data_IF_093952212102
#
_entry.id   IF_093952212102
#
_cell.length_a   1.000
_cell.length_b   1.000
_cell.length_c   1.000
_cell.angle_alpha   90.00
_cell.angle_beta   90.00
_cell.angle_gamma   90.00
#
_symmetry.space_group_name_H-M   'P 1'
#
loop_
_entity.id
_entity.type
_entity.pdbx_description
1 polymer ?
#
# COMPACT_ATOMS: atom_id res chain seq x y z
N UNK A 1 -12.66 -43.22 43.83
CA UNK A 1 -12.51 -43.33 42.41
C UNK A 1 -12.98 -44.53 42.19
N UNK A 2 -13.82 -44.36 41.32
CA UNK A 2 -14.49 -45.80 40.63
C UNK A 2 -13.85 -46.52 39.86
N UNK A 3 -13.47 -48.10 39.91
CA UNK A 3 -12.41 -48.30 39.01
C UNK A 3 -12.89 -48.88 37.98
N UNK A 4 -14.01 -48.13 37.09
CA UNK A 4 -14.92 -47.40 35.43
C UNK A 4 -14.05 -46.58 35.45
N UNK A 5 -14.32 -45.47 36.04
CA UNK A 5 -13.66 -43.72 36.17
C UNK A 5 -12.15 -43.83 35.73
N UNK A 6 -11.32 -44.77 36.24
CA UNK A 6 -10.24 -44.99 36.46
C UNK A 6 -10.06 -45.37 35.00
N UNK A 7 -10.64 -46.83 34.00
CA UNK A 7 -10.27 -47.15 32.99
C UNK A 7 -10.68 -46.17 32.23
N UNK A 8 -11.62 -45.44 32.40
CA UNK A 8 -12.19 -44.00 31.35
C UNK A 8 -11.15 -43.18 31.39
N UNK A 9 -11.00 -42.30 32.27
CA UNK A 9 -9.45 -42.13 32.28
C UNK A 9 -8.08 -42.45 31.70
N UNK A 10 -7.78 -43.22 31.51
CA UNK A 10 -6.75 -43.69 30.53
C UNK A 10 -6.72 -43.68 29.41
N UNK A 11 -8.20 -43.93 28.92
CA UNK A 11 -8.96 -43.82 27.24
C UNK A 11 -9.27 -42.36 26.95
N UNK A 12 -9.49 -41.45 27.93
CA UNK A 12 -9.41 -40.46 27.68
C UNK A 12 -8.31 -39.92 27.59
N UNK A 13 -6.97 -40.18 28.31
CA UNK A 13 -5.96 -39.25 28.09
C UNK A 13 -5.66 -38.47 29.64
N UNK A 14 -6.32 -38.64 30.31
CA UNK A 14 -6.42 -37.51 31.35
C UNK A 14 -5.48 -38.12 32.98
N UNK A 15 -5.09 -39.36 32.67
CA UNK A 15 -3.90 -39.64 33.54
C UNK A 15 -2.37 -39.04 32.95
N UNK A 16 -1.69 -38.98 34.25
CA UNK A 16 -0.46 -38.49 34.17
C UNK A 16 0.21 -39.65 33.34
N UNK A 17 1.90 -39.02 33.07
CA UNK A 17 2.65 -40.89 32.84
C UNK A 17 2.81 -41.93 33.58
N UNK A 18 3.23 -41.39 35.05
CA UNK A 18 3.11 -42.12 35.80
C UNK A 18 2.43 -42.90 36.31
N UNK A 19 1.08 -42.64 36.54
CA UNK A 19 -0.56 -43.23 36.29
C UNK A 19 -0.75 -43.96 34.94
N UNK A 20 -0.05 -43.64 34.09
CA UNK A 20 -0.34 -44.57 32.99
C UNK A 20 0.76 -45.91 33.11
N UNK A 21 1.73 -45.63 33.41
CA UNK A 21 2.35 -46.76 33.87
C UNK A 21 2.14 -48.00 35.00
N UNK A 22 1.28 -46.97 35.73
CA UNK A 22 1.00 -48.02 36.86
C UNK A 22 -0.32 -48.80 36.33
N UNK A 23 -0.92 -48.01 35.55
CA UNK A 23 -2.51 -48.71 35.16
C UNK A 23 -1.80 -50.19 34.03
N UNK A 24 -0.59 -49.58 33.04
CA UNK A 24 -0.81 -51.22 32.12
C UNK A 24 0.07 -51.95 32.83
N UNK A 25 0.79 -51.76 33.71
CA UNK A 25 1.55 -52.99 34.91
C UNK A 25 0.32 -53.56 35.78
N UNK A 26 -0.79 -52.89 36.17
CA UNK A 26 -2.06 -53.48 36.56
C UNK A 26 -2.87 -54.35 35.56
N UNK A 27 -2.70 -53.77 34.72
CA UNK A 27 -3.57 -54.80 33.57
C UNK A 27 -2.79 -55.74 32.79
N UNK A 28 -0.83 -55.62 33.12
CA UNK A 28 -0.28 -57.00 32.91
C UNK A 28 -0.20 -57.97 34.00
N UNK A 29 -0.19 -57.22 35.34
CA UNK A 29 0.21 -58.64 36.22
C UNK A 29 -1.53 -58.75 37.03
N UNK A 30 -2.73 -58.27 36.86
CA UNK A 30 -4.22 -58.55 37.18
C UNK A 30 -4.88 -59.02 36.51
N UNK A 31 -5.17 -60.50 36.34
CA UNK A 31 -6.30 -61.15 34.85
C UNK A 31 -7.43 -60.28 35.15
N UNK A 32 -8.09 -60.27 36.34
CA UNK A 32 -9.37 -59.37 36.54
C UNK A 32 -9.84 -57.89 36.02
N UNK A 33 -8.74 -57.42 36.43
CA UNK A 33 -8.40 -55.69 35.87
C UNK A 33 -8.15 -55.91 34.33
N UNK A 34 -7.31 -56.69 34.13
CA UNK A 34 -7.54 -56.74 32.63
C UNK A 34 -8.76 -57.34 31.66
N UNK A 35 -9.92 -58.20 32.63
CA UNK A 35 -10.85 -58.52 32.21
C UNK A 35 -12.04 -57.31 32.20
N UNK A 36 -12.13 -56.22 33.39
CA UNK A 36 -12.83 -55.37 33.53
C UNK A 36 -12.63 -54.58 32.15
N UNK A 37 -11.20 -54.11 31.90
CA UNK A 37 -10.62 -53.65 30.90
C UNK A 37 -11.35 -53.95 29.50
N UNK A 38 -11.11 -55.13 29.55
CA UNK A 38 -11.73 -55.63 27.78
C UNK A 38 -13.12 -55.85 27.76
N UNK A 39 -13.53 -55.85 28.91
CA UNK A 39 -15.47 -54.87 29.01
C UNK A 39 -15.49 -54.23 28.87
N UNK A 40 -15.07 -53.32 29.23
CA UNK A 40 -15.18 -51.76 29.07
C UNK A 40 -14.94 -51.16 27.49
N UNK A 41 -13.80 -51.85 27.09
CA UNK A 41 -13.29 -51.73 25.56
C UNK A 41 -14.66 -52.09 24.95
N UNK A 42 -15.13 -53.63 25.56
CA UNK A 42 -16.26 -54.12 24.56
C UNK A 42 -17.75 -53.29 24.79
N UNK A 43 -17.77 -52.30 25.86
CA UNK A 43 -18.86 -51.78 25.86
C UNK A 43 -19.00 -50.15 24.91
N UNK A 44 -18.03 -50.15 25.01
CA UNK A 44 -17.41 -48.64 24.23
C UNK A 44 -17.76 -48.69 22.85
N UNK A 45 -17.18 -50.01 22.26
CA UNK A 45 -16.92 -50.24 20.86
C UNK A 45 -18.34 -50.40 20.41
N UNK A 46 -19.53 -51.37 20.78
CA UNK A 46 -20.39 -51.32 21.00
C UNK A 46 -21.94 -50.11 21.56
N UNK A 47 -21.26 -49.34 22.31
CA UNK A 47 -22.35 -47.79 21.85
C UNK A 47 -21.69 -47.20 20.68
N UNK A 48 -20.11 -47.31 20.43
CA UNK A 48 -19.83 -46.29 19.37
C UNK A 48 -20.48 -46.46 17.93
N UNK A 49 -20.70 -47.86 18.07
CA UNK A 49 -21.30 -48.60 16.47
C UNK A 49 -22.98 -48.34 16.67
N UNK A 50 -23.64 -48.68 17.71
CA UNK A 50 -25.05 -47.87 17.33
C UNK A 50 -25.30 -46.40 17.18
N UNK A 51 -24.39 -45.37 18.17
CA UNK A 51 -24.49 -44.27 17.87
C UNK A 51 -23.98 -44.08 16.24
N UNK A 52 -23.10 -44.41 15.35
CA UNK A 52 -22.82 -44.31 14.19
C UNK A 52 -24.10 -44.95 13.30
N UNK A 53 -24.82 -46.12 13.27
CA UNK A 53 -25.57 -46.48 12.60
C UNK A 53 -26.97 -45.18 12.84
N UNK A 54 -27.10 -44.79 14.13
CA UNK A 54 -28.52 -43.46 14.36
C UNK A 54 -28.15 -42.47 13.51
N UNK A 55 -26.34 -42.09 13.94
CA UNK A 55 -25.93 -40.47 13.19
C UNK A 55 -26.72 -40.87 11.25
N UNK A 56 -26.16 -42.48 10.92
CA UNK A 56 -26.13 -42.56 9.51
C UNK A 56 -27.63 -42.15 9.07
N UNK A 57 -28.48 -43.41 9.96
CA UNK A 57 -29.82 -43.01 9.67
C UNK A 57 -30.54 -41.18 9.67
N UNK A 58 -30.36 -40.74 10.44
CA UNK A 58 -30.69 -39.20 10.58
C UNK A 58 -30.12 -38.53 9.57
N UNK A 59 -28.83 -38.72 9.00
CA UNK A 59 -28.38 -38.15 7.81
C UNK A 59 -28.93 -38.50 6.52
N UNK A 60 -29.37 -39.67 6.53
CA UNK A 60 -30.19 -40.18 5.82
C UNK A 60 -31.86 -40.03 5.64
N UNK A 61 -32.48 -39.85 6.96
CA UNK A 61 -33.42 -39.06 6.95
C UNK A 61 -33.41 -37.75 6.71
N UNK A 62 -32.61 -36.67 6.58
CA UNK A 62 -32.16 -35.03 6.30
C UNK A 62 -31.73 -35.53 4.46
N UNK A 63 -32.96 -35.32 4.11
CA UNK A 63 -32.83 -35.34 2.20
C UNK A 63 -33.20 -34.31 2.53
N UNK A 64 -32.16 -33.23 2.29
CA UNK A 64 -32.67 -31.80 1.85
C UNK A 64 -33.61 -31.82 0.30
N UNK A 65 -34.77 -30.95 0.44
CA UNK A 65 -35.24 -31.20 -0.96
C UNK A 65 -34.76 -30.44 -1.65
N UNK A 66 -33.90 -31.11 -2.91
CA UNK A 66 -33.33 -30.61 -4.08
C UNK A 66 -33.70 -29.57 -4.45
N UNK A 67 -33.65 -28.56 -4.31
CA UNK A 67 -34.02 -27.55 -5.28
C UNK A 67 -34.53 -27.16 -6.62
N UNK A 68 -35.12 -27.54 -7.26
CA UNK A 68 -35.03 -27.66 -9.02
C UNK A 68 -34.72 -26.82 -9.51
N UNK A 69 -33.18 -26.75 -9.25
CA UNK A 69 -31.99 -25.57 -9.82
C UNK A 69 -32.80 -25.81 -11.39
N UNK A 70 -32.75 -24.68 -11.84
CA UNK A 70 -32.80 -24.15 -13.24
C UNK A 70 -31.78 -24.35 -13.91
N UNK A 71 -31.17 -25.27 -14.51
CA UNK A 71 -30.22 -25.04 -15.05
C UNK A 71 -30.42 -24.13 -16.19
N UNK A 72 -29.11 -23.04 -15.39
CA UNK A 72 -28.73 -21.70 -16.12
C UNK A 72 -28.24 -22.11 -17.62
N UNK A 73 -28.71 -21.52 -18.53
CA UNK A 73 -27.60 -21.64 -20.15
C UNK A 73 -26.59 -21.75 -20.04
N UNK A 74 -25.42 -22.54 -20.31
CA UNK A 74 -24.27 -22.46 -20.64
C UNK A 74 -23.61 -21.41 -20.58
N UNK A 75 -23.97 -20.44 -22.04
CA UNK A 75 -23.42 -19.06 -22.18
C UNK A 75 -23.33 -18.12 -20.88
N UNK A 76 -24.71 -18.34 -20.22
CA UNK A 76 -24.58 -17.00 -18.42
C UNK A 76 -23.19 -16.93 -17.67
N UNK A 77 -22.96 -18.80 -17.70
CA UNK A 77 -21.82 -19.04 -17.23
C UNK A 77 -20.14 -18.79 -17.37
N UNK A 78 -20.67 -18.61 -18.58
CA UNK A 78 -19.34 -18.56 -19.51
C UNK A 78 -18.72 -16.69 -19.37
N UNK A 79 -20.11 -16.28 -19.51
CA UNK A 79 -20.12 -14.62 -19.13
C UNK A 79 -19.73 -14.23 -17.99
N UNK A 80 -20.20 -15.02 -16.56
CA UNK A 80 -20.10 -14.40 -15.32
C UNK A 80 -18.40 -14.88 -15.19
N UNK A 81 -17.44 -16.03 -15.54
CA UNK A 81 -16.44 -16.16 -15.94
C UNK A 81 -15.22 -14.97 -15.90
N UNK A 82 -15.45 -14.89 -17.66
CA UNK A 82 -15.23 -13.77 -18.05
C UNK A 82 -15.17 -12.70 -17.46
N UNK A 83 -16.47 -12.13 -17.21
CA UNK A 83 -16.34 -10.85 -15.80
C UNK A 83 -15.85 -10.96 -14.82
N UNK A 84 -15.56 -12.28 -14.00
CA UNK A 84 -14.69 -12.20 -13.10
C UNK A 84 -12.91 -12.11 -13.65
N UNK A 85 -12.65 -12.69 -14.31
CA UNK A 85 -11.48 -12.32 -14.75
C UNK A 85 -11.14 -11.07 -15.14
N UNK A 86 -11.48 -10.64 -15.79
CA UNK A 86 -11.80 -8.95 -16.23
C UNK A 86 -11.81 -8.16 -14.93
N UNK A 87 -12.67 -8.69 -14.08
CA UNK A 87 -12.72 -7.79 -12.70
C UNK A 87 -11.29 -7.76 -11.46
N UNK A 88 -11.16 -9.16 -11.87
CA UNK A 88 -10.39 -9.54 -11.28
C UNK A 88 -8.69 -9.15 -11.49
N UNK A 89 -8.60 -9.66 -13.08
CA UNK A 89 -7.47 -8.69 -13.72
C UNK A 89 -7.61 -6.91 -13.65
N UNK A 90 -8.78 -6.39 -13.75
CA UNK A 90 -8.58 -4.73 -13.26
C UNK A 90 -8.12 -4.89 -11.72
N UNK A 91 -8.24 -5.70 -11.20
CA UNK A 91 -8.43 -4.91 -9.63
C UNK A 91 -7.21 -5.61 -9.31
N UNK A 92 -6.28 -6.71 -9.75
CA UNK A 92 -4.84 -6.73 -9.51
C UNK A 92 -3.89 -5.54 -10.43
N UNK A 93 -4.61 -4.64 -11.42
CA UNK A 93 -3.74 -3.77 -12.11
C UNK A 93 -2.89 -2.55 -11.27
N UNK A 94 -4.73 -2.54 -10.74
CA UNK A 94 -4.96 -0.86 -9.99
C UNK A 94 -3.33 -1.27 -8.49
N UNK A 95 -2.37 -0.25 -9.26
CA UNK A 95 -1.22 -0.07 -8.22
C UNK A 95 -1.49 1.43 -7.46
N UNK A 96 -1.41 1.94 -6.63
CA UNK A 96 -1.26 3.66 -6.00
C UNK A 96 -0.36 4.23 -6.88
N UNK A 97 -0.90 5.35 -6.93
CA UNK A 97 0.35 6.04 -8.02
C UNK A 97 1.63 6.02 -7.19
N UNK A 98 2.69 6.11 -8.09
CA UNK A 98 3.98 6.31 -7.37
C UNK A 98 4.47 7.64 -7.14
N UNK A 99 5.18 8.11 -6.29
CA UNK A 99 5.59 9.49 -5.86
C UNK A 99 6.42 10.40 -7.62
N UNK A 100 6.68 10.07 -8.11
CA UNK A 100 7.00 10.49 -9.49
C UNK A 100 5.67 10.47 -10.49
N UNK A 101 4.50 9.64 -10.37
CA UNK A 101 3.43 9.97 -10.90
C UNK A 101 2.75 10.71 -10.63
N UNK A 102 2.50 11.25 -9.04
CA UNK A 102 2.44 12.48 -8.25
C UNK A 102 2.69 13.32 -8.41
N UNK A 103 3.73 13.61 -8.54
CA UNK A 103 4.84 14.66 -8.84
C UNK A 103 4.59 14.96 -10.17
N UNK A 104 4.79 14.08 -11.23
CA UNK A 104 4.34 14.78 -12.47
C UNK A 104 2.87 15.02 -13.16
N UNK A 105 1.84 14.74 -12.27
CA UNK A 105 0.54 15.10 -12.27
C UNK A 105 0.63 16.63 -12.17
N UNK A 106 1.10 16.69 -10.91
CA UNK A 106 1.49 18.18 -10.77
C UNK A 106 2.10 18.94 -11.33
N UNK A 107 3.00 18.57 -11.81
CA UNK A 107 4.02 19.27 -12.88
C UNK A 107 3.12 20.03 -14.25
N UNK A 108 2.56 18.73 -15.00
CA UNK A 108 1.41 19.10 -15.68
C UNK A 108 0.61 19.88 -15.32
N UNK A 109 -0.43 20.03 -14.27
CA UNK A 109 -1.15 20.79 -13.97
C UNK A 109 -1.31 22.09 -13.41
N UNK A 110 -0.14 22.12 -13.00
CA UNK A 110 0.29 23.28 -12.34
C UNK A 110 1.54 24.26 -12.62
N UNK A 111 2.45 23.82 -13.11
CA UNK A 111 3.62 24.24 -13.73
C UNK A 111 4.05 24.75 -15.50
N UNK A 112 2.82 23.82 -16.26
CA UNK A 112 3.19 24.25 -17.84
C UNK A 112 2.55 25.86 -18.10
N UNK A 113 1.97 26.42 -17.02
CA UNK A 113 1.77 27.65 -17.27
C UNK A 113 1.94 28.36 -15.98
N UNK A 114 2.86 29.56 -16.14
CA UNK A 114 3.00 30.55 -15.13
C UNK A 114 2.41 31.80 -14.86
N UNK A 115 1.74 32.23 -13.93
CA UNK A 115 0.70 33.34 -14.10
C UNK A 115 1.14 34.31 -14.60
N UNK A 116 0.94 35.23 -15.02
CA UNK A 116 1.14 36.93 -15.58
C UNK A 116 1.27 37.58 -14.45
N UNK A 117 1.68 38.62 -13.58
CA UNK A 117 0.89 39.26 -12.59
C UNK A 117 1.06 41.07 -12.98
N UNK A 118 0.01 41.66 -13.46
CA UNK A 118 0.28 43.02 -13.53
C UNK A 118 0.84 43.86 -12.58
N UNK A 119 1.40 43.48 -11.49
CA UNK A 119 1.82 44.06 -10.42
C UNK A 119 3.11 44.51 -10.07
N UNK A 120 4.14 44.90 -10.40
CA UNK A 120 5.76 45.39 -10.13
C UNK A 120 6.42 44.71 -10.49
N UNK A 121 5.99 44.09 -11.74
CA UNK A 121 7.08 42.75 -12.42
C UNK A 121 8.14 43.74 -13.39
N UNK A 122 9.41 43.71 -13.52
CA UNK A 122 9.95 44.24 -14.72
C UNK A 122 9.76 44.02 -16.09
N UNK A 123 9.47 44.66 -17.18
CA UNK A 123 8.96 44.29 -17.75
C UNK A 123 9.57 42.73 -18.56
N UNK A 124 10.62 42.66 -18.58
CA UNK A 124 12.35 41.85 -19.01
C UNK A 124 11.40 40.10 -18.18
N UNK A 125 11.21 40.33 -16.75
CA UNK A 125 10.32 39.42 -16.08
C UNK A 125 8.97 38.97 -16.64
N UNK A 126 8.25 39.43 -17.04
CA UNK A 126 6.87 39.47 -17.76
C UNK A 126 7.28 38.76 -19.33
N UNK A 127 8.13 39.31 -20.19
CA UNK A 127 8.28 38.96 -21.49
C UNK A 127 9.33 37.28 -21.29
N UNK A 128 9.82 37.04 -19.89
CA UNK A 128 10.20 35.56 -19.70
C UNK A 128 9.03 34.69 -19.53
N UNK A 129 8.02 34.91 -18.53
CA UNK A 129 7.15 34.20 -18.26
C UNK A 129 6.07 34.24 -19.68
N UNK A 130 5.89 35.09 -20.90
CA UNK A 130 5.31 35.18 -21.84
C UNK A 130 6.05 34.17 -22.89
N UNK A 131 7.26 33.79 -22.98
CA UNK A 131 8.23 33.32 -23.54
C UNK A 131 7.58 31.76 -23.34
N UNK A 132 7.88 31.49 -21.70
CA UNK A 132 7.36 30.30 -21.04
C UNK A 132 6.07 29.44 -21.45
N UNK A 133 5.09 30.36 -21.06
CA UNK A 133 3.86 29.88 -21.96
C UNK A 133 3.51 29.98 -22.68
N UNK A 134 4.11 30.37 -23.79
CA UNK A 134 4.54 30.31 -25.63
C UNK A 134 5.47 28.96 -25.94
N UNK A 135 5.86 28.35 -24.95
CA UNK A 135 7.10 27.09 -25.00
C UNK A 135 8.28 27.67 -25.70
N UNK A 136 8.21 28.82 -25.48
CA UNK A 136 9.59 29.44 -26.47
C UNK A 136 10.46 29.04 -25.11
N UNK A 137 11.02 28.37 -25.00
CA UNK A 137 11.79 27.87 -23.94
C UNK A 137 12.84 27.91 -23.95
N UNK A 138 13.91 28.38 -25.11
CA UNK A 138 15.15 28.63 -25.08
C UNK A 138 15.27 30.34 -25.07
N UNK A 139 13.91 30.86 -25.59
CA UNK A 139 13.94 32.71 -25.55
C UNK A 139 13.79 32.57 -23.85
N UNK A 140 12.46 32.32 -23.09
CA UNK A 140 12.53 32.32 -21.46
C UNK A 140 13.45 32.12 -20.85
N UNK A 141 14.55 30.54 -21.09
CA UNK A 141 16.23 30.32 -20.45
C UNK A 141 16.85 31.91 -20.93
N UNK A 142 16.97 32.61 -21.77
CA UNK A 142 18.26 33.30 -22.25
C UNK A 142 17.43 34.94 -21.30
N UNK A 143 16.24 35.09 -21.28
CA UNK A 143 15.70 35.98 -20.40
C UNK A 143 15.44 36.14 -19.03
N UNK A 144 15.18 34.43 -17.97
CA UNK A 144 15.74 34.51 -16.92
C UNK A 144 17.30 34.42 -16.58
N UNK A 145 17.75 33.66 -17.17
CA UNK A 145 19.58 33.41 -16.97
C UNK A 145 20.07 34.97 -16.83
N UNK A 146 19.51 36.18 -17.60
CA UNK A 146 20.34 37.65 -17.69
C UNK A 146 19.67 38.45 -16.69
N UNK A 147 18.08 37.99 -16.06
CA UNK A 147 17.82 38.19 -14.86
C UNK A 147 18.40 37.89 -13.87
N UNK A 148 18.54 36.47 -13.72
CA UNK A 148 19.06 35.58 -12.23
C UNK A 148 20.21 36.60 -12.17
N UNK A 149 20.56 37.35 -12.44
CA UNK A 149 22.07 37.98 -11.75
C UNK A 149 22.00 39.49 -11.47
N UNK A 150 20.87 40.08 -11.42
CA UNK A 150 20.32 40.95 -10.87
C UNK A 150 19.69 41.12 -9.62
N UNK A 151 20.17 42.23 -8.73
CA UNK A 151 19.95 41.24 -7.05
C UNK A 151 18.23 41.70 -6.89
N UNK A 152 18.00 43.09 -7.29
CA UNK A 152 16.08 42.69 -7.17
C UNK A 152 15.24 42.06 -7.89
N UNK A 153 15.67 41.25 -9.42
CA UNK A 153 14.84 40.26 -9.95
C UNK A 153 15.44 39.24 -9.83
N UNK A 154 16.83 38.64 -9.07
CA UNK A 154 17.12 37.32 -8.86
C UNK A 154 16.72 36.58 -8.38
N UNK A 155 15.45 36.22 -7.21
CA UNK A 155 14.62 35.38 -6.59
C UNK A 155 13.88 35.38 -7.24
N UNK A 156 12.92 36.18 -8.33
CA UNK A 156 11.98 35.19 -9.29
C UNK A 156 12.49 34.76 -10.57
N UNK A 157 13.35 35.34 -10.74
CA UNK A 157 14.23 34.74 -12.53
C UNK A 157 15.00 33.21 -12.11
N UNK A 158 15.59 32.79 -10.55
CA UNK A 158 15.92 31.59 -10.46
C UNK A 158 14.94 30.91 -10.04
N UNK A 159 14.05 31.62 -9.63
CA UNK A 159 12.64 30.07 -9.23
C UNK A 159 12.02 29.56 -10.67
N UNK A 160 11.78 30.75 -11.64
CA UNK A 160 11.47 30.76 -13.22
C UNK A 160 12.36 29.82 -13.81
N UNK A 161 13.42 29.85 -14.14
CA UNK A 161 14.53 29.42 -14.84
C UNK A 161 14.50 27.76 -14.08
N UNK A 162 14.25 27.89 -12.89
CA UNK A 162 14.67 25.94 -11.85
C UNK A 162 13.27 25.55 -12.79
N UNK A 163 11.67 26.30 -12.71
CA UNK A 163 10.65 25.73 -13.14
C UNK A 163 10.82 25.56 -14.61
N UNK A 164 11.90 26.24 -15.67
CA UNK A 164 12.03 26.30 -16.78
C UNK A 164 12.60 25.07 -17.00
N UNK A 165 13.83 24.46 -16.44
CA UNK A 165 14.60 23.40 -16.30
C UNK A 165 13.57 21.62 -15.70
N UNK A 166 12.69 21.93 -15.23
CA UNK A 166 12.41 21.25 -14.22
C UNK A 166 10.83 20.74 -15.23
N UNK A 167 10.17 21.39 -16.43
CA UNK A 167 9.34 21.30 -17.28
C UNK A 167 10.10 21.13 -18.32
N UNK A 168 11.23 21.07 -18.74
CA UNK A 168 12.42 20.98 -20.42
C UNK A 168 12.54 19.36 -19.66
N UNK A 169 12.85 18.52 -18.49
CA UNK A 169 13.73 17.70 -17.98
C UNK A 169 14.89 17.72 -17.91
N UNK A 170 15.76 19.04 -17.97
CA UNK A 170 16.95 19.49 -17.24
C UNK A 170 16.83 19.43 -15.97
N UNK A 171 16.53 17.94 -15.16
CA UNK A 171 16.84 17.96 -13.50
C UNK A 171 18.22 18.35 -12.66
N UNK A 172 18.76 17.98 -13.56
CA UNK A 172 20.13 18.56 -12.72
C UNK A 172 20.39 20.37 -12.70
N UNK A 173 20.18 21.13 -13.61
CA UNK A 173 20.11 22.56 -14.04
C UNK A 173 18.91 23.10 -12.63
N UNK A 174 17.59 21.92 -13.23
CA UNK A 174 16.31 22.59 -12.06
C UNK A 174 17.00 22.67 -10.46
N UNK A 175 17.84 21.51 -10.01
CA UNK A 175 18.13 21.22 -8.19
C UNK A 175 18.80 22.93 -8.50
N UNK A 176 19.95 22.64 -9.40
CA UNK A 176 20.94 23.96 -9.01
C UNK A 176 20.21 25.00 -8.25
N UNK A 177 19.00 25.45 -9.60
CA UNK A 177 18.50 26.75 -9.30
C UNK A 177 17.37 26.78 -8.27
N UNK A 178 17.42 25.32 -7.85
CA UNK A 178 16.07 25.64 -6.58
C UNK A 178 16.75 25.34 -5.77
N UNK A 179 18.22 24.79 -5.24
CA UNK A 179 19.10 25.22 -4.40
C UNK A 179 19.33 26.72 -3.73
N UNK A 180 19.57 27.78 -5.21
CA UNK A 180 20.32 28.73 -5.14
C UNK A 180 18.77 29.29 -4.70
N UNK A 181 17.72 29.22 -4.69
CA UNK A 181 16.65 30.03 -4.49
C UNK A 181 16.17 29.78 -2.69
N UNK A 182 16.30 28.21 -2.37
CA UNK A 182 16.35 28.29 -1.04
C UNK A 182 17.39 28.91 -0.51
N UNK A 183 18.77 29.43 -0.60
CA UNK A 183 19.54 30.53 0.13
C UNK A 183 18.19 32.00 0.11
N UNK A 184 17.46 32.24 -0.63
CA UNK A 184 17.12 33.60 -0.30
C UNK A 184 16.47 33.81 0.77
N UNK A 185 16.15 34.93 1.38
CA UNK A 185 15.24 34.85 2.73
C UNK A 185 13.97 35.42 2.40
N UNK A 186 13.37 34.59 1.15
CA UNK A 186 11.97 35.10 0.86
C UNK A 186 10.85 34.40 2.21
N UNK A 187 10.20 35.27 2.42
CA UNK A 187 8.56 34.70 3.32
C UNK A 187 8.13 33.15 2.15
N UNK A 188 7.91 32.61 2.96
CA UNK A 188 7.12 31.12 2.02
C UNK A 188 7.98 31.07 0.99
N UNK A 189 9.50 30.60 1.51
CA UNK A 189 10.13 30.20 0.29
C UNK A 189 9.96 28.68 0.00
N UNK A 190 9.34 28.62 -1.80
CA UNK A 190 8.71 27.38 -2.36
C UNK A 190 9.98 26.64 -2.58
N UNK A 191 11.15 27.06 -2.94
CA UNK A 191 12.06 26.54 -3.41
C UNK A 191 12.68 25.00 -2.77
N UNK A 192 12.49 24.39 -1.65
CA UNK A 192 12.48 23.26 -0.85
C UNK A 192 11.21 21.80 -1.59
N UNK A 193 10.29 22.48 -1.83
CA UNK A 193 9.23 21.98 -2.39
C UNK A 193 9.43 21.87 -4.11
N UNK A 194 9.74 22.53 -5.12
CA UNK A 194 10.50 22.73 -6.65
C UNK A 194 11.61 21.68 -6.48
N UNK A 195 12.42 22.02 -5.31
CA UNK A 195 13.93 20.66 -5.31
C UNK A 195 13.47 19.15 -5.30
N UNK A 196 12.17 19.38 -4.30
CA UNK A 196 11.35 17.49 -4.23
C UNK A 196 10.95 17.32 -5.71
N UNK A 197 9.99 17.82 -6.05
CA UNK A 197 9.96 17.74 -7.56
C UNK A 197 10.88 17.33 -8.47
N UNK A 198 11.90 18.13 -8.29
CA UNK A 198 12.89 17.60 -9.61
C UNK A 198 13.54 16.71 -9.37
N UNK A 199 14.01 16.16 -7.91
CA UNK A 199 14.42 14.51 -7.07
C UNK A 199 13.58 13.52 -7.71
N UNK A 200 11.92 14.03 -7.36
CA UNK A 200 11.34 12.75 -7.54
C UNK A 200 11.25 12.17 -9.23
N UNK A 201 11.39 13.31 -10.02
CA UNK A 201 11.19 12.92 -11.52
C UNK A 201 12.78 12.66 -12.23
N UNK A 202 14.07 12.99 -11.04
CA UNK A 202 15.33 12.57 -11.78
C UNK A 202 15.29 10.84 -11.49
N UNK A 203 14.75 10.70 -10.24
CA UNK A 203 14.61 9.26 -9.96
C UNK A 203 15.69 8.44 -9.73
N UNK A 204 17.24 9.00 -9.56
CA UNK A 204 18.35 8.69 -9.46
C UNK A 204 18.34 8.00 -8.07
N UNK A 205 19.33 7.00 -7.37
CA UNK A 205 19.23 6.49 -6.39
C UNK A 205 20.03 7.54 -5.15
N UNK A 206 18.94 7.62 -3.75
CA UNK A 206 19.01 8.44 -3.10
C UNK A 206 17.82 9.72 -3.22
N UNK A 207 17.63 9.87 -4.53
CA UNK A 207 16.27 11.35 -4.93
C UNK A 207 15.22 11.04 -4.24
N UNK A 208 15.12 9.94 -3.83
CA UNK A 208 13.34 9.56 -3.26
C UNK A 208 13.74 10.09 -1.67
N UNK A 209 14.63 9.47 -1.14
CA UNK A 209 14.89 10.09 0.41
C UNK A 209 15.28 11.64 0.66
N UNK A 210 15.85 11.90 -0.26
CA UNK A 210 16.79 13.65 -0.24
C UNK A 210 14.76 14.18 -0.55
N UNK A 211 14.18 13.61 -1.72
CA UNK A 211 13.05 14.72 -1.90
C UNK A 211 12.28 14.25 -0.58
N UNK A 212 12.35 13.17 -0.01
CA UNK A 212 11.18 12.76 1.41
C UNK A 212 11.41 13.94 2.66
N UNK A 213 12.93 13.82 3.02
CA UNK A 213 13.14 14.94 3.39
C UNK A 213 13.38 16.67 3.25
N UNK A 214 13.20 16.50 2.00
CA UNK A 214 12.70 18.35 1.79
C UNK A 214 11.08 18.07 2.11
N UNK A 215 10.11 17.41 1.81
CA UNK A 215 8.92 17.34 1.84
C UNK A 215 8.44 17.54 3.28
N UNK A 216 9.19 16.73 4.34
CA UNK A 216 8.76 16.83 5.18
C UNK A 216 9.62 18.02 5.95
N UNK A 217 10.68 18.68 5.45
CA UNK A 217 10.62 20.76 5.90
C UNK A 217 9.47 20.91 5.36
N UNK A 218 8.64 20.99 4.38
CA UNK A 218 7.57 21.79 3.52
C UNK A 218 6.63 22.12 4.29
N UNK A 219 5.81 20.60 4.74
CA UNK A 219 5.09 20.18 6.16
C UNK A 219 5.33 20.86 6.92
N UNK A 220 6.25 20.31 8.00
CA UNK A 220 6.77 21.49 9.38
C UNK A 220 6.69 22.82 9.27
N UNK A 221 7.04 23.40 7.85
CA UNK A 221 7.27 24.84 8.39
C UNK A 221 6.17 25.07 7.14
N UNK A 222 5.27 24.47 6.87
CA UNK A 222 3.58 25.43 6.19
C UNK A 222 4.34 25.58 4.92
N UNK A 223 5.51 25.68 4.38
CA UNK A 223 5.94 25.78 2.87
C UNK A 223 5.12 25.83 1.82
N UNK A 224 5.00 26.82 0.99
CA UNK A 224 4.27 26.36 -0.61
C UNK A 224 4.78 24.92 -0.90
N UNK A 225 3.20 23.97 -1.22
CA UNK A 225 3.23 22.96 -1.87
C UNK A 225 3.05 22.10 0.02
N UNK A 226 2.71 22.43 0.82
CA UNK A 226 2.41 21.84 2.02
C UNK A 226 1.27 20.53 1.66
N UNK A 227 0.34 20.52 1.26
CA UNK A 227 -0.76 20.23 0.53
C UNK A 227 -0.58 18.76 0.09
N UNK A 228 0.34 18.96 -0.70
CA UNK A 228 0.69 17.92 -1.32
C UNK A 228 2.34 17.06 -0.73
N UNK A 229 2.95 18.07 -0.09
CA UNK A 229 3.84 17.32 0.99
C UNK A 229 3.04 16.10 2.53
N UNK A 230 2.41 16.63 2.44
CA UNK A 230 1.33 15.54 3.09
C UNK A 230 1.05 14.52 2.93
N UNK A 231 0.27 14.75 1.65
CA UNK A 231 -0.29 13.53 0.86
C UNK A 231 1.43 12.54 0.48
N UNK A 232 2.36 13.26 -0.18
CA UNK A 232 2.97 11.99 -1.46
C UNK A 232 3.96 11.84 -0.32
N UNK A 233 4.44 12.27 1.35
CA UNK A 233 5.09 11.58 2.18
C UNK A 233 4.57 10.40 2.50
N UNK A 234 3.12 9.98 2.44
CA UNK A 234 2.58 8.29 2.44
C UNK A 234 3.01 7.66 1.42
N UNK A 235 3.83 8.12 0.57
CA UNK A 235 4.23 7.19 -0.47
C UNK A 235 5.93 7.32 -0.93
N UNK A 236 6.36 7.52 0.09
CA UNK A 236 7.75 7.78 -0.04
C UNK A 236 8.74 6.65 0.83
#
# INVERSE_FOLDING_TARGET
MSELDYIDDYFTGVLSSEERQVFEQRCAAEQTFAREVAFYLSSRTLLKQQLREQKQQQFKAITPARPKMRRLPAYLTAAAILAGILLASWWLFIKPPSTQQLSATYINKHLLQLSVTMQGSPDSLQMGITAYNNKAYDHAEKIFLSLSTQEASAPDAVKYLGLLYLVTRKYDSAIVQFDRLIQYPIYANPGPFYKALALLQRARPGDQQQAGSLLEKVRDNQLPGNQQAIEWLKHI
#
